data_IF_068029631098
#
_entry.id   IF_068029631098
#
_cell.length_a   1.000
_cell.length_b   1.000
_cell.length_c   1.000
_cell.angle_alpha   90.00
_cell.angle_beta   90.00
_cell.angle_gamma   90.00
#
_symmetry.space_group_name_H-M   'P 1'
#
loop_
_entity.id
_entity.type
_entity.pdbx_description
1 polymer ?
#
# COMPACT_ATOMS: atom_id res chain seq x y z
N UNK A 1 10.64 1.16 -33.41
CA UNK A 1 9.84 -0.22 -33.36
C UNK A 1 10.96 -1.25 -32.29
N UNK A 2 10.37 -1.48 -31.35
CA UNK A 2 10.90 -2.51 -30.56
C UNK A 2 9.63 -2.71 -29.63
N UNK A 3 9.06 -3.84 -30.47
CA UNK A 3 7.68 -4.27 -29.63
C UNK A 3 8.47 -5.34 -28.15
N UNK A 4 8.00 -5.39 -27.19
CA UNK A 4 8.33 -6.79 -25.94
C UNK A 4 7.11 -7.49 -25.88
N UNK A 5 7.05 -8.54 -26.90
CA UNK A 5 6.51 -9.29 -26.91
C UNK A 5 7.74 -10.29 -26.74
N UNK A 6 8.14 -10.49 -25.86
CA UNK A 6 9.02 -11.44 -24.89
C UNK A 6 8.52 -13.01 -25.00
N UNK A 7 8.94 -13.84 -25.30
CA UNK A 7 8.91 -15.34 -25.57
C UNK A 7 8.70 -15.45 -23.85
N UNK A 8 7.25 -15.90 -23.77
CA UNK A 8 6.73 -16.56 -22.26
C UNK A 8 8.09 -17.89 -22.30
N UNK A 9 8.80 -18.16 -21.76
CA UNK A 9 9.28 -19.61 -21.30
C UNK A 9 8.07 -20.46 -20.66
N UNK A 10 7.81 -21.31 -21.50
CA UNK A 10 5.98 -22.35 -20.27
C UNK A 10 7.49 -22.92 -19.35
N UNK A 11 6.88 -22.53 -17.86
CA UNK A 11 7.21 -23.10 -17.14
C UNK A 11 7.86 -22.23 -15.82
N UNK A 12 8.02 -21.30 -16.12
CA UNK A 12 8.51 -19.87 -15.20
C UNK A 12 7.21 -19.27 -14.43
N UNK A 13 7.70 -19.09 -13.26
CA UNK A 13 6.26 -18.26 -13.11
C UNK A 13 6.27 -16.85 -13.26
N UNK A 14 5.27 -16.24 -12.75
CA UNK A 14 5.49 -14.23 -12.93
C UNK A 14 6.50 -13.82 -12.14
N UNK A 15 6.50 -13.99 -10.87
CA UNK A 15 7.66 -14.06 -10.15
C UNK A 15 8.68 -13.66 -10.09
N UNK A 16 9.34 -14.91 -11.23
CA UNK A 16 10.79 -15.18 -11.19
C UNK A 16 10.97 -14.68 -12.71
N UNK A 17 9.68 -14.32 -13.15
CA UNK A 17 10.02 -13.38 -14.29
C UNK A 17 10.40 -12.00 -13.98
N UNK A 18 9.33 -11.24 -12.99
CA UNK A 18 9.78 -9.96 -12.06
C UNK A 18 11.21 -10.14 -11.41
N UNK A 19 11.21 -10.91 -10.57
CA UNK A 19 12.60 -11.44 -9.97
C UNK A 19 13.71 -11.34 -10.44
N UNK A 20 13.85 -11.70 -12.31
CA UNK A 20 14.89 -11.36 -12.49
C UNK A 20 15.88 -10.40 -12.83
N UNK A 21 15.23 -8.58 -12.50
CA UNK A 21 15.69 -7.57 -12.21
C UNK A 21 16.16 -7.79 -10.64
N UNK A 22 17.21 -8.05 -10.13
CA UNK A 22 18.15 -8.04 -8.80
C UNK A 22 17.42 -6.70 -7.90
N UNK A 23 17.13 -5.55 -8.61
CA UNK A 23 17.09 -4.22 -8.04
C UNK A 23 15.50 -3.92 -8.32
N UNK A 24 14.81 -5.01 -8.46
CA UNK A 24 12.89 -4.61 -8.11
C UNK A 24 12.76 -5.71 -7.12
N UNK A 25 11.81 -4.06 -6.64
CA UNK A 25 11.03 -5.08 -5.23
C UNK A 25 9.58 -5.06 -5.65
N UNK A 26 9.17 -5.87 -5.31
CA UNK A 26 7.96 -6.91 -5.62
C UNK A 26 7.12 -6.07 -4.79
N UNK A 27 5.67 -5.32 -5.10
CA UNK A 27 4.71 -4.74 -4.63
C UNK A 27 3.53 -5.56 -4.47
N UNK A 28 3.35 -6.07 -3.02
CA UNK A 28 2.48 -7.35 -3.15
C UNK A 28 1.23 -6.15 -2.00
N UNK A 29 0.15 -6.26 -2.47
CA UNK A 29 -1.42 -5.92 -1.87
C UNK A 29 -1.77 -7.15 -1.24
N UNK A 30 -2.35 -6.38 -0.17
CA UNK A 30 -3.02 -7.13 0.69
C UNK A 30 -4.36 -6.48 1.07
N UNK A 31 -4.57 -5.93 0.64
CA UNK A 31 -5.90 -4.43 0.69
C UNK A 31 -7.46 -5.39 1.13
N UNK A 32 -7.16 -6.28 0.48
CA UNK A 32 -8.31 -7.16 0.12
C UNK A 32 -8.38 -8.64 0.98
N UNK A 33 -7.32 -8.87 1.64
CA UNK A 33 -7.04 -10.05 2.64
C UNK A 33 -7.03 -9.44 3.92
N UNK A 34 -5.85 -8.54 4.50
CA UNK A 34 -5.58 -8.31 5.70
C UNK A 34 -6.42 -6.94 6.20
N UNK A 35 -6.12 -5.98 5.03
CA UNK A 35 -7.40 -4.82 4.92
C UNK A 35 -8.56 -5.04 5.51
N UNK A 36 -9.07 -6.21 4.77
CA UNK A 36 -10.47 -6.35 5.52
C UNK A 36 -10.92 -6.97 6.52
N UNK A 37 -10.02 -7.34 7.23
CA UNK A 37 -9.88 -7.94 8.66
C UNK A 37 -10.51 -6.75 9.81
N UNK A 38 -10.33 -5.64 9.40
CA UNK A 38 -10.60 -4.69 10.36
C UNK A 38 -11.50 -4.02 10.33
N UNK A 39 -12.63 -3.75 11.55
CA UNK A 39 -13.80 -3.48 11.66
C UNK A 39 -14.07 -2.34 10.60
N UNK A 40 -15.20 -2.48 9.95
CA UNK A 40 -15.59 -1.42 9.05
C UNK A 40 -15.10 -1.14 7.19
N UNK A 41 -13.91 -2.61 7.11
CA UNK A 41 -13.58 -2.06 5.85
C UNK A 41 -13.85 -3.72 5.17
N UNK A 42 -15.20 -4.39 5.05
CA UNK A 42 -15.81 -5.54 4.84
C UNK A 42 -16.10 -5.06 2.97
N UNK A 43 -15.86 -5.87 2.25
CA UNK A 43 -15.75 -6.14 0.74
C UNK A 43 -16.91 -7.02 0.14
N UNK A 44 -17.61 -6.24 -1.24
CA UNK A 44 -18.45 -7.53 -1.89
C UNK A 44 -17.47 -8.06 -2.57
N UNK A 45 -18.20 -8.76 -3.31
CA UNK A 45 -17.08 -9.58 -4.55
C UNK A 45 -17.20 -8.36 -5.18
N UNK A 46 -18.26 -7.54 -5.80
CA UNK A 46 -17.93 -6.42 -6.79
C UNK A 46 -16.65 -4.92 -6.67
N UNK A 47 -17.22 -5.08 -5.10
CA UNK A 47 -16.25 -4.09 -4.23
C UNK A 47 -14.38 -4.87 -4.89
N UNK A 48 -14.22 -5.92 -4.29
CA UNK A 48 -12.89 -6.67 -4.78
C UNK A 48 -12.37 -6.75 -6.23
N UNK A 49 -13.80 -6.85 -7.01
CA UNK A 49 -12.96 -6.78 -8.78
C UNK A 49 -12.89 -5.18 -9.10
N UNK A 50 -13.54 -4.01 -8.17
CA UNK A 50 -13.15 -2.71 -8.31
C UNK A 50 -12.00 -2.37 -8.29
N UNK A 51 -11.81 -3.01 -6.86
CA UNK A 51 -10.34 -2.45 -6.12
C UNK A 51 -9.80 -3.12 -6.97
N UNK A 52 -9.47 -4.72 -7.24
CA UNK A 52 -8.60 -4.94 -8.08
C UNK A 52 -8.03 -4.14 -9.67
N UNK A 53 -8.85 -3.63 -9.74
CA UNK A 53 -8.81 -3.44 -11.36
C UNK A 53 -7.79 -1.98 -10.94
N UNK A 54 -7.98 -1.35 -10.19
CA UNK A 54 -7.29 -0.09 -9.49
C UNK A 54 -6.23 -0.65 -9.43
N UNK A 55 -6.10 -1.37 -8.64
CA UNK A 55 -4.51 -2.09 -8.17
C UNK A 55 -3.93 -2.66 -9.32
N UNK A 56 -4.32 -3.29 -10.71
CA UNK A 56 -3.56 -3.24 -11.71
C UNK A 56 -2.97 -2.28 -12.42
N UNK A 57 -4.46 -1.56 -12.41
CA UNK A 57 -3.82 0.14 -12.96
C UNK A 57 -2.54 0.88 -12.13
N UNK A 58 -2.31 0.52 -10.95
CA UNK A 58 -1.15 0.91 -10.13
C UNK A 58 -0.06 0.28 -10.34
N UNK A 59 -0.04 -1.14 -10.77
CA UNK A 59 0.80 -1.55 -11.59
C UNK A 59 1.41 -2.66 -10.06
N UNK A 60 0.63 -2.87 -9.25
CA UNK A 60 1.18 -3.56 -7.95
C UNK A 60 1.15 -4.92 -8.86
N UNK A 61 2.30 -5.85 -8.48
CA UNK A 61 3.11 -7.11 -9.03
C UNK A 61 1.90 -8.09 -8.00
N UNK A 62 1.59 -8.32 -7.34
CA UNK A 62 0.71 -9.14 -6.42
C UNK A 62 -0.83 -8.41 -5.76
N UNK A 63 -1.18 -9.71 -6.27
CA UNK A 63 -3.02 -9.00 -5.51
C UNK A 63 -3.12 -10.42 -4.84
N UNK A 64 -3.05 -10.12 -3.10
CA UNK A 64 -3.73 -11.32 -2.23
C UNK A 64 -5.42 -10.50 -2.39
N UNK A 65 -6.13 -11.86 -3.05
CA UNK A 65 -7.95 -11.25 -3.11
C UNK A 65 -8.44 -11.69 -1.81
N UNK A 66 -7.83 -12.47 -0.85
CA UNK A 66 -8.32 -12.91 0.09
C UNK A 66 -7.84 -14.43 0.71
N UNK A 67 -8.58 -15.26 1.62
CA UNK A 67 -8.43 -16.32 2.11
C UNK A 67 -9.95 -17.64 1.67
N UNK A 68 -9.28 -17.77 0.58
CA UNK A 68 -10.54 -19.06 -0.03
C UNK A 68 -11.03 -19.68 1.09
N UNK A 69 -10.41 -20.22 1.88
CA UNK A 69 -10.81 -21.60 3.23
C UNK A 69 -11.66 -20.69 4.02
N UNK A 70 -11.50 -19.33 4.53
CA UNK A 70 -12.71 -18.52 5.22
C UNK A 70 -14.31 -18.98 5.04
N UNK A 71 -14.69 -18.92 3.55
CA UNK A 71 -15.56 -18.88 3.83
C UNK A 71 -16.17 -19.00 1.95
N UNK A 72 -17.07 -19.72 1.33
CA UNK A 72 -17.51 -19.82 0.17
C UNK A 72 -17.58 -18.56 -0.69
N UNK A 73 -18.33 -17.55 0.13
CA UNK A 73 -18.04 -15.45 -0.22
C UNK A 73 -16.95 -15.32 -0.30
N UNK A 74 -15.84 -15.80 0.22
CA UNK A 74 -14.20 -15.50 -0.20
C UNK A 74 -13.45 -16.05 -1.65
N UNK A 75 -14.06 -17.73 -1.09
CA UNK A 75 -13.32 -18.63 -2.49
C UNK A 75 -14.53 -17.89 -4.18
N UNK A 76 -15.39 -17.46 -3.85
CA UNK A 76 -16.22 -16.74 -4.90
C UNK A 76 -15.53 -15.20 -5.00
N UNK A 77 -15.46 -14.43 -4.21
CA UNK A 77 -14.62 -13.14 -4.47
C UNK A 77 -12.94 -13.28 -5.01
N UNK A 78 -12.40 -14.30 -4.72
CA UNK A 78 -11.10 -14.69 -5.02
C UNK A 78 -11.15 -15.07 -6.65
N UNK A 79 -12.11 -15.95 -6.89
CA UNK A 79 -12.19 -16.21 -8.03
C UNK A 79 -12.78 -15.58 -9.29
N UNK A 80 -13.99 -14.40 -8.75
CA UNK A 80 -14.08 -13.73 -9.54
C UNK A 80 -12.77 -12.35 -10.09
N UNK A 81 -12.13 -11.91 -9.12
CA UNK A 81 -11.18 -11.42 -8.84
C UNK A 81 -9.85 -12.03 -10.30
N UNK A 82 -9.50 -13.16 -9.69
CA UNK A 82 -8.65 -13.92 -10.73
C UNK A 82 -9.19 -14.00 -12.43
N UNK A 83 -10.38 -14.07 -12.41
CA UNK A 83 -11.02 -14.24 -13.60
C UNK A 83 -11.52 -12.88 -14.43
N UNK A 84 -11.73 -12.27 -13.62
CA UNK A 84 -12.12 -10.32 -14.05
C UNK A 84 -10.67 -9.77 -13.94
N UNK A 85 -10.13 -9.81 -13.85
CA UNK A 85 -8.99 -9.09 -14.00
C UNK A 85 -7.51 -9.84 -14.69
N UNK A 86 -6.63 -8.91 -15.05
CA UNK A 86 -5.52 -9.81 -15.86
C UNK A 86 -4.25 -8.85 -15.48
N UNK A 87 -3.17 -9.41 -15.40
CA UNK A 87 -1.81 -8.74 -15.12
C UNK A 87 -0.98 -9.15 -13.84
N UNK A 88 -1.53 -9.11 -12.78
CA UNK A 88 -0.70 -9.27 -11.40
C UNK A 88 -0.99 -10.73 -11.59
N UNK A 89 -0.08 -10.80 -10.24
CA UNK A 89 0.01 -12.35 -9.57
C UNK A 89 -1.51 -12.41 -8.90
N UNK A 90 -2.38 -13.33 -8.88
CA UNK A 90 -3.40 -13.51 -7.74
C UNK A 90 -2.56 -14.67 -6.86
N UNK A 91 -2.79 -13.99 -5.34
CA UNK A 91 -2.59 -14.78 -4.26
C UNK A 91 -3.51 -14.80 -3.47
N UNK A 92 -3.90 -15.88 -2.70
CA UNK A 92 -4.84 -16.26 -1.92
C UNK A 92 -4.01 -16.81 -0.48
N UNK A 93 -4.41 -16.72 0.74
CA UNK A 93 -4.03 -16.99 1.90
C UNK A 93 -4.49 -18.38 2.25
N UNK A 94 -3.35 -19.32 2.72
CA UNK A 94 -4.04 -20.65 3.28
C UNK A 94 -3.13 -21.07 4.72
N UNK A 95 -4.15 -21.50 5.38
CA UNK A 95 -3.48 -22.18 6.70
C UNK A 95 -2.80 -23.27 6.28
N UNK A 96 -1.36 -23.44 6.77
CA UNK A 96 -0.97 -25.34 6.46
C UNK A 96 -1.38 -26.38 6.67
N UNK A 97 -2.69 -26.63 5.66
CA UNK A 97 -3.42 -28.07 5.43
C UNK A 97 -3.52 -28.16 3.98
N UNK A 98 -3.36 -29.51 3.54
CA UNK A 98 -4.02 -29.45 2.37
C UNK A 98 -5.28 -29.07 1.71
N UNK A 99 -6.62 -29.12 2.97
CA UNK A 99 -7.51 -28.78 2.21
C UNK A 99 -7.77 -27.04 2.05
N UNK A 100 -7.09 -26.34 2.96
CA UNK A 100 -6.98 -24.99 2.28
C UNK A 100 -6.44 -24.45 1.31
N UNK A 101 -5.62 -25.59 1.35
CA UNK A 101 -4.13 -24.96 -0.18
C UNK A 101 -5.33 -26.10 -1.37
N UNK A 102 -6.47 -26.99 -1.11
CA UNK A 102 -7.15 -27.21 -2.67
C UNK A 102 -8.14 -26.28 -2.43
N UNK A 103 -8.44 -25.87 -1.56
CA UNK A 103 -9.59 -24.01 -2.06
C UNK A 103 -8.70 -23.15 -2.61
N UNK A 104 -7.46 -22.66 -1.78
CA UNK A 104 -6.70 -21.85 -2.78
C UNK A 104 -6.73 -22.22 -4.20
N UNK A 105 -6.32 -23.51 -4.46
CA UNK A 105 -5.65 -23.99 -5.65
C UNK A 105 -6.89 -23.65 -6.92
N UNK A 106 -8.49 -24.13 -6.07
CA UNK A 106 -9.63 -23.76 -7.10
C UNK A 106 -10.04 -22.47 -6.95
N UNK A 107 -9.99 -21.78 -5.93
CA UNK A 107 -10.39 -20.31 -6.07
C UNK A 107 -9.50 -19.76 -7.31
N UNK A 108 -8.01 -19.86 -7.17
CA UNK A 108 -6.96 -19.65 -8.41
C UNK A 108 -7.13 -19.70 -9.94
N UNK A 109 -7.97 -21.07 -10.32
CA UNK A 109 -8.52 -21.71 -11.24
C UNK A 109 -8.62 -20.90 -12.91
N UNK A 110 -9.43 -19.92 -12.40
CA UNK A 110 -9.55 -19.32 -13.78
C UNK A 110 -8.38 -18.29 -14.48
N UNK A 111 -7.01 -17.67 -13.31
CA UNK A 111 -6.13 -16.66 -13.32
C UNK A 111 -4.74 -17.90 -14.44
N UNK A 112 -4.19 -17.76 -15.18
CA UNK A 112 -3.43 -18.50 -15.95
C UNK A 112 -2.25 -18.69 -14.61
N UNK A 113 -1.73 -19.61 -15.33
CA UNK A 113 -1.18 -21.11 -13.64
C UNK A 113 0.13 -19.93 -13.35
N UNK A 114 0.76 -19.25 -14.23
CA UNK A 114 2.29 -18.58 -13.86
C UNK A 114 1.71 -17.55 -13.14
N UNK A 115 0.39 -16.99 -12.61
CA UNK A 115 -0.01 -15.70 -12.01
C UNK A 115 -0.80 -16.33 -10.87
N UNK A 116 -0.68 -17.46 -10.68
CA UNK A 116 -1.16 -18.42 -9.18
C UNK A 116 0.06 -18.73 -8.29
N UNK A 117 -0.36 -17.57 -6.92
CA UNK A 117 0.86 -17.68 -6.09
C UNK A 117 -0.08 -18.43 -4.72
N UNK A 118 -0.18 -19.39 -4.08
CA UNK A 118 -0.58 -20.01 -2.73
C UNK A 118 0.74 -18.96 -1.79
N UNK A 119 -0.27 -18.51 -1.18
CA UNK A 119 0.45 -18.45 0.40
C UNK A 119 0.29 -19.02 1.72
N UNK A 120 1.20 -20.12 1.78
CA UNK A 120 0.88 -20.56 3.08
C UNK A 120 1.58 -19.91 4.21
N UNK A 121 1.12 -20.16 5.40
CA UNK A 121 1.72 -19.94 7.02
C UNK A 121 1.80 -20.94 7.70
N UNK A 122 2.43 -20.44 8.88
CA UNK A 122 2.14 -21.54 10.02
C UNK A 122 2.91 -20.13 11.35
N UNK A 123 2.23 -20.30 12.70
CA UNK A 123 2.62 -19.51 13.51
C UNK A 123 4.28 -20.13 14.28
N UNK A 124 5.10 -19.49 14.14
CA UNK A 124 6.52 -20.02 14.60
C UNK A 124 7.14 -19.78 15.85
N UNK A 125 6.34 -18.08 16.55
CA UNK A 125 7.08 -17.95 17.84
C UNK A 125 7.00 -19.03 19.12
N UNK A 126 7.10 -19.03 20.33
CA UNK A 126 7.16 -19.41 21.32
C UNK A 126 5.39 -19.23 22.11
N UNK A 127 5.12 -18.01 22.07
CA UNK A 127 3.78 -18.02 21.99
C UNK A 127 2.32 -18.56 20.98
N UNK A 128 3.04 -18.26 19.73
CA UNK A 128 2.24 -19.50 18.97
C UNK A 128 2.06 -20.88 18.82
N UNK A 129 3.58 -21.69 19.38
CA UNK A 129 3.05 -22.28 19.08
C UNK A 129 2.83 -23.30 20.33
N UNK A 130 2.61 -22.74 21.92
CA UNK A 130 2.69 -23.05 22.93
C UNK A 130 0.54 -22.90 23.04
N UNK A 131 0.26 -21.82 22.95
CA UNK A 131 -1.21 -20.94 23.11
C UNK A 131 -1.63 -21.21 21.70
N UNK A 132 -1.61 -21.21 20.69
CA UNK A 132 -2.27 -21.61 19.59
C UNK A 132 -2.29 -22.51 18.99
N UNK A 133 -1.43 -23.38 18.87
CA UNK A 133 -0.96 -24.45 17.67
C UNK A 133 -1.16 -25.52 18.53
N UNK A 134 -0.61 -25.53 19.76
CA UNK A 134 0.25 -26.81 20.68
C UNK A 134 0.79 -27.56 20.14
N UNK A 135 1.87 -27.70 19.63
CA UNK A 135 3.06 -28.15 18.54
C UNK A 135 3.88 -27.61 19.37
N UNK A 136 5.22 -28.79 19.17
CA UNK A 136 6.22 -28.91 19.25
C UNK A 136 7.15 -28.18 18.36
N UNK A 137 8.49 -27.30 18.15
CA UNK A 137 9.47 -26.96 17.31
C UNK A 137 9.47 -27.90 16.18
N UNK A 138 9.25 -29.18 16.46
CA UNK A 138 9.79 -30.32 15.38
C UNK A 138 8.26 -30.63 14.69
N UNK A 139 6.72 -30.43 15.23
CA UNK A 139 5.94 -30.22 13.97
C UNK A 139 5.52 -29.14 13.27
N UNK A 140 6.26 -27.98 13.80
CA UNK A 140 5.92 -26.79 13.10
C UNK A 140 6.46 -26.97 11.92
N UNK A 141 8.06 -27.51 12.15
CA UNK A 141 8.84 -27.65 10.99
C UNK A 141 8.60 -28.17 9.85
N UNK A 142 7.78 -29.99 10.53
CA UNK A 142 7.10 -30.80 9.70
C UNK A 142 5.81 -30.31 9.29
N UNK A 143 5.09 -29.50 9.70
CA UNK A 143 4.03 -28.74 8.94
C UNK A 143 4.61 -28.10 8.26
N UNK A 144 5.48 -26.78 8.34
CA UNK A 144 5.74 -25.96 7.51
C UNK A 144 5.82 -27.00 5.73
N UNK A 145 7.30 -27.75 5.94
CA UNK A 145 7.81 -28.64 5.32
C UNK A 145 6.55 -29.24 4.41
N UNK A 146 5.71 -29.80 4.85
CA UNK A 146 4.44 -30.74 3.96
C UNK A 146 3.37 -30.06 3.47
N UNK A 147 3.43 -28.64 3.76
CA UNK A 147 2.22 -28.03 2.93
C UNK A 147 3.05 -27.12 2.30
N UNK A 148 4.22 -26.57 1.79
CA UNK A 148 4.55 -25.96 0.92
C UNK A 148 4.99 -27.85 -0.17
N UNK A 149 5.20 -28.47 0.11
CA UNK A 149 5.73 -29.46 -0.41
C UNK A 149 4.92 -29.51 -1.51
N UNK A 150 3.77 -29.73 -0.55
CA UNK A 150 2.02 -30.06 -1.27
C UNK A 150 1.46 -29.17 -2.31
N UNK A 151 1.60 -27.57 -1.68
CA UNK A 151 1.41 -26.37 -2.49
C UNK A 151 2.30 -26.14 -3.99
N UNK A 152 3.55 -27.40 -3.49
CA UNK A 152 4.31 -27.07 -4.68
C UNK A 152 3.95 -28.06 -5.97
N UNK A 153 3.65 -29.56 -5.33
CA UNK A 153 2.75 -30.12 -6.26
C UNK A 153 1.61 -29.68 -7.09
N UNK A 154 0.62 -28.83 -6.70
CA UNK A 154 -0.35 -27.54 -7.14
C UNK A 154 0.08 -26.21 -8.39
N UNK A 155 1.13 -25.62 -7.58
CA UNK A 155 1.42 -24.35 -7.52
C UNK A 155 2.53 -24.27 -8.58
N UNK A 156 2.82 -23.47 -9.49
CA UNK A 156 4.31 -22.91 -9.64
C UNK A 156 5.11 -21.89 -9.12
N UNK A 157 4.02 -20.76 -8.53
CA UNK A 157 4.47 -19.96 -7.28
C UNK A 157 3.99 -20.30 -5.66
N UNK A 158 4.81 -20.72 -4.52
CA UNK A 158 4.88 -20.68 -2.99
C UNK A 158 5.30 -19.47 -2.48
N UNK A 159 4.39 -19.11 -2.00
CA UNK A 159 5.55 -17.91 -0.90
C UNK A 159 5.09 -18.82 0.77
N UNK A 160 5.96 -18.75 1.66
CA UNK A 160 5.51 -19.57 3.28
C UNK A 160 5.66 -18.52 3.75
N UNK A 161 4.85 -17.90 5.14
CA UNK A 161 5.08 -17.16 6.00
C UNK A 161 5.21 -17.82 7.09
N UNK A 162 6.15 -17.32 8.05
CA UNK A 162 6.98 -17.62 9.60
C UNK A 162 5.74 -16.77 10.21
N UNK A 163 4.71 -16.45 10.72
CA UNK A 163 4.01 -16.31 11.34
C UNK A 163 3.95 -15.26 12.56
N UNK A 164 5.26 -14.12 13.15
CA UNK A 164 5.03 -13.97 14.62
C UNK A 164 6.65 -14.01 14.43
N UNK A 165 7.20 -13.73 13.09
CA UNK A 165 9.01 -13.91 13.04
C UNK A 165 9.79 -13.40 14.10
N UNK A 166 9.38 -12.23 14.11
CA UNK A 166 10.25 -11.45 15.13
C UNK A 166 10.29 -11.74 16.73
N UNK A 167 9.10 -12.31 16.82
CA UNK A 167 9.24 -12.96 18.42
C UNK A 167 9.84 -14.35 18.54
N UNK A 168 10.36 -14.95 17.38
CA UNK A 168 10.57 -16.25 17.19
C UNK A 168 11.91 -16.61 17.62
N UNK A 169 12.58 -17.56 17.71
CA UNK A 169 14.08 -17.92 18.40
C UNK A 169 15.02 -17.22 17.00
N UNK A 170 15.75 -16.29 16.96
CA UNK A 170 16.46 -16.34 15.88
C UNK A 170 16.84 -17.72 14.88
N UNK A 171 17.55 -18.85 15.23
CA UNK A 171 18.02 -20.23 14.59
C UNK A 171 16.74 -20.78 14.34
N UNK A 172 15.97 -20.82 15.18
CA UNK A 172 14.45 -21.63 14.80
C UNK A 172 13.86 -21.37 13.34
N UNK A 173 13.87 -19.70 13.80
CA UNK A 173 13.22 -19.05 12.65
C UNK A 173 14.07 -19.52 11.20
N UNK A 174 15.22 -19.69 11.02
CA UNK A 174 15.91 -19.66 10.01
C UNK A 174 16.32 -20.70 9.29
N UNK A 175 15.95 -22.15 10.85
CA UNK A 175 15.63 -23.08 10.39
C UNK A 175 14.34 -23.30 9.18
N UNK A 176 12.98 -22.87 9.84
CA UNK A 176 12.36 -23.46 9.76
C UNK A 176 11.88 -22.34 8.51
N UNK A 177 12.95 -21.55 8.16
CA UNK A 177 12.19 -20.52 6.69
C UNK A 177 13.70 -21.32 5.42
N UNK A 178 14.68 -22.12 5.58
CA UNK A 178 15.58 -22.99 5.08
C UNK A 178 14.82 -24.18 4.64
N UNK A 179 14.36 -24.47 5.68
CA UNK A 179 13.38 -25.88 5.07
C UNK A 179 12.54 -25.50 4.39
N UNK A 180 11.71 -24.27 4.83
CA UNK A 180 10.65 -23.74 3.52
C UNK A 180 11.15 -23.80 2.17
N UNK A 181 12.22 -23.05 2.19
CA UNK A 181 13.14 -22.75 0.80
C UNK A 181 13.61 -24.49 0.16
N UNK A 182 13.70 -25.42 0.84
CA UNK A 182 14.52 -26.79 0.92
C UNK A 182 13.17 -27.38 -0.06
N UNK A 183 11.97 -27.14 0.81
CA UNK A 183 10.29 -27.24 0.50
C UNK A 183 10.08 -26.80 -1.06
N UNK A 184 10.28 -25.97 -1.59
CA UNK A 184 10.39 -25.16 -2.89
C UNK A 184 9.57 -24.17 -2.99
N UNK A 185 9.35 -23.52 -1.49
CA UNK A 185 9.21 -22.26 -1.27
C UNK A 185 9.83 -21.15 -2.03
N UNK A 186 9.36 -20.25 -3.31
CA UNK A 186 9.97 -19.31 -3.39
C UNK A 186 10.25 -17.98 -3.27
N UNK A 187 9.31 -17.72 -2.58
CA UNK A 187 9.64 -16.41 -1.56
C UNK A 187 9.05 -16.78 0.15
N UNK A 188 9.83 -16.37 0.64
CA UNK A 188 9.89 -16.38 2.33
C UNK A 188 9.92 -14.83 2.96
N UNK A 189 8.44 -15.25 3.34
CA UNK A 189 7.89 -13.56 4.33
C UNK A 189 8.53 -14.02 5.57
N UNK A 190 8.52 -12.74 6.09
CA UNK A 190 8.89 -12.23 7.74
C UNK A 190 8.01 -11.44 8.05
N UNK A 191 7.13 -11.72 8.83
CA UNK A 191 5.84 -10.99 9.29
C UNK A 191 6.39 -10.54 10.67
N UNK A 192 6.33 -9.15 10.84
CA UNK A 192 6.02 -8.02 12.42
C UNK A 192 4.48 -8.21 12.55
N UNK A 193 4.30 -9.35 12.92
CA UNK A 193 2.23 -9.69 12.96
C UNK A 193 2.02 -8.78 14.38
N UNK A 194 3.15 -8.29 15.09
CA UNK A 194 2.44 -7.53 16.43
C UNK A 194 3.09 -5.95 15.79
N UNK A 195 3.42 -5.26 14.61
CA UNK A 195 3.99 -4.26 14.67
C UNK A 195 5.01 -3.90 15.53
N UNK A 196 6.10 -4.45 16.44
CA UNK A 196 6.22 -4.26 17.25
C UNK A 196 8.18 -3.83 17.25
N UNK A 197 8.38 -4.45 15.58
CA UNK A 197 9.80 -4.77 15.23
C UNK A 197 10.43 -3.02 15.59
N UNK A 198 11.99 -2.68 15.92
CA UNK A 198 12.41 -1.48 15.73
C UNK A 198 12.93 -1.74 13.67
N UNK A 199 13.34 -0.35 13.14
CA UNK A 199 13.78 -0.59 12.03
C UNK A 199 15.14 -1.41 11.62
N UNK A 200 16.31 -0.90 13.15
CA UNK A 200 17.65 -1.70 12.78
C UNK A 200 17.22 -3.14 13.32
N UNK A 201 16.33 -3.46 14.13
CA UNK A 201 16.31 -5.14 14.38
C UNK A 201 15.69 -5.61 12.46
N UNK A 202 14.82 -5.18 12.14
CA UNK A 202 14.28 -5.90 11.27
C UNK A 202 15.16 -5.57 10.07
N UNK A 203 16.38 -4.53 9.65
CA UNK A 203 17.60 -4.58 8.96
C UNK A 203 18.48 -6.04 9.32
N UNK A 204 18.72 -5.99 10.30
CA UNK A 204 19.70 -7.02 10.76
C UNK A 204 19.36 -8.45 10.50
N UNK A 205 17.79 -8.60 11.06
CA UNK A 205 17.31 -9.82 10.92
C UNK A 205 17.46 -10.33 9.18
N UNK A 206 16.88 -9.50 8.60
CA UNK A 206 16.83 -9.94 7.07
C UNK A 206 17.80 -9.89 6.43
N UNK A 207 19.25 -8.60 7.12
CA UNK A 207 20.52 -9.28 6.48
C UNK A 207 21.11 -10.90 6.77
N UNK A 208 20.96 -10.96 8.05
CA UNK A 208 21.31 -12.27 8.57
C UNK A 208 20.56 -13.67 7.67
N UNK A 209 19.33 -13.18 7.95
CA UNK A 209 18.26 -14.50 7.09
C UNK A 209 18.83 -14.65 5.16
N UNK A 210 19.02 -13.61 4.56
CA UNK A 210 19.69 -13.32 3.49
C UNK A 210 21.07 -14.58 3.13
N UNK A 211 22.26 -13.74 4.30
CA UNK A 211 23.54 -14.44 4.18
C UNK A 211 23.21 -16.00 4.86
N UNK A 212 22.20 -16.62 5.40
CA UNK A 212 22.14 -18.23 5.64
C UNK A 212 21.75 -18.84 4.29
N UNK A 213 20.33 -18.36 4.18
CA UNK A 213 19.56 -19.12 3.09
C UNK A 213 19.73 -19.10 1.67
N UNK A 214 20.75 -17.53 0.98
CA UNK A 214 20.82 -17.04 -0.01
C UNK A 214 21.76 -18.22 -0.79
N UNK A 215 22.83 -18.91 0.40
CA UNK A 215 23.98 -19.65 -0.02
C UNK A 215 23.72 -21.08 -0.80
N UNK A 216 22.50 -21.40 -0.01
CA UNK A 216 22.04 -22.59 -0.76
C UNK A 216 20.83 -22.54 -1.91
N UNK A 217 20.17 -21.47 -1.51
CA UNK A 217 18.98 -20.68 -2.30
C UNK A 217 19.43 -19.46 -3.03
N UNK A 218 19.85 -19.49 -4.04
CA UNK A 218 20.31 -17.99 -4.40
C UNK A 218 18.82 -16.72 -5.14
N UNK A 219 18.23 -17.68 -5.16
CA UNK A 219 17.00 -17.35 -5.66
C UNK A 219 15.96 -17.00 -5.07
N UNK A 220 15.77 -17.13 -4.00
CA UNK A 220 14.93 -16.87 -2.96
C UNK A 220 14.58 -15.26 -2.62
N UNK A 221 12.99 -14.63 -2.49
CA UNK A 221 13.10 -13.74 -2.65
C UNK A 221 12.89 -14.07 -1.21
N UNK A 222 13.17 -12.72 -0.24
CA UNK A 222 12.53 -12.43 0.97
C UNK A 222 11.36 -11.29 0.93
N UNK A 223 10.50 -11.78 1.67
CA UNK A 223 9.39 -10.52 1.91
C UNK A 223 9.15 -10.19 3.26
N UNK A 224 9.20 -8.91 3.16
CA UNK A 224 8.37 -8.39 4.19
C UNK A 224 7.31 -7.80 4.54
N UNK A 225 6.41 -8.11 5.79
CA UNK A 225 5.21 -7.74 6.13
C UNK A 225 5.56 -7.67 7.76
N UNK A 226 4.97 -6.12 7.62
CA UNK A 226 5.09 -4.75 8.91
C UNK A 226 3.51 -4.36 9.26
N UNK A 227 3.61 -4.70 10.63
CA UNK A 227 2.03 -4.29 11.05
C UNK A 227 2.63 -2.78 11.44
N UNK A 228 2.07 -1.96 11.78
CA UNK A 228 2.03 -0.57 12.35
C UNK A 228 1.35 -0.05 13.82
N UNK A 229 1.58 -1.32 14.85
CA UNK A 229 1.09 -1.02 16.02
C UNK A 229 1.39 0.64 16.49
N UNK A 230 3.40 0.37 16.53
CA UNK A 230 3.80 1.36 16.87
C UNK A 230 4.35 2.46 15.83
N UNK A 231 3.63 2.65 14.83
CA UNK A 231 3.66 3.53 13.30
C UNK A 231 5.46 3.10 12.92
N UNK A 232 5.36 1.91 12.68
CA UNK A 232 6.81 2.22 12.18
C UNK A 232 6.96 1.39 11.09
N UNK A 233 5.20 0.97 10.37
CA UNK A 233 5.04 -0.44 9.62
C UNK A 233 6.04 0.09 8.39
N UNK A 234 6.29 1.18 7.81
CA UNK A 234 6.62 1.75 6.60
C UNK A 234 8.04 1.90 6.79
N UNK A 235 9.13 2.45 7.73
CA UNK A 235 10.17 2.44 8.02
C UNK A 235 10.99 1.07 8.23
N UNK A 236 10.13 0.04 8.50
CA UNK A 236 10.34 -1.66 8.57
C UNK A 236 10.76 -2.06 7.93
N UNK A 237 9.56 -1.71 7.02
CA UNK A 237 9.55 -2.25 5.92
C UNK A 237 10.52 -1.81 4.90
N UNK A 238 10.98 -0.74 4.72
CA UNK A 238 12.11 -0.33 4.07
C UNK A 238 13.43 -0.39 4.56
N UNK A 239 13.72 -0.78 5.96
CA UNK A 239 14.59 -1.41 6.81
C UNK A 239 14.59 -2.84 5.96
N UNK A 240 13.91 -3.64 5.65
CA UNK A 240 13.65 -4.93 5.35
C UNK A 240 14.73 -5.03 3.57
N UNK A 241 14.00 -4.02 2.97
CA UNK A 241 15.03 -3.46 1.81
C UNK A 241 16.10 -3.38 1.60
N UNK A 242 16.58 -2.83 2.91
CA UNK A 242 17.49 -2.46 2.75
C UNK A 242 18.79 -3.50 3.86
N UNK A 243 18.28 -4.23 4.23
CA UNK A 243 18.26 -6.04 4.52
C UNK A 243 18.57 -7.05 3.66
N UNK A 244 17.59 -6.58 2.13
CA UNK A 244 18.01 -7.41 1.16
C UNK A 244 16.84 -7.99 0.94
N UNK A 245 15.65 -7.64 1.11
CA UNK A 245 13.99 -8.07 0.92
C UNK A 245 13.93 -7.40 0.01
N UNK A 246 13.30 -8.05 -1.06
CA UNK A 246 13.02 -8.28 -2.52
C UNK A 246 11.26 -8.15 -2.70
N UNK A 247 10.55 -8.12 -1.85
CA UNK A 247 9.19 -8.27 -1.82
C UNK A 247 8.14 -7.22 -0.40
N UNK A 248 7.33 -5.86 -0.45
CA UNK A 248 6.75 -5.49 0.61
C UNK A 248 5.29 -6.19 0.14
N UNK A 249 5.05 -6.47 1.81
CA UNK A 249 3.64 -6.67 1.73
C UNK A 249 3.13 -5.43 2.52
N UNK A 250 1.94 -4.68 2.33
CA UNK A 250 0.76 -3.70 2.74
C UNK A 250 -0.50 -3.49 2.12
N UNK A 251 -1.01 -2.41 2.52
CA UNK A 251 -2.21 -2.23 1.84
C UNK A 251 -2.40 -0.72 1.77
N UNK A 252 -3.27 -0.20 1.13
CA UNK A 252 -3.96 0.96 0.55
C UNK A 252 -4.38 1.70 1.87
N UNK A 253 -3.54 3.04 1.89
CA UNK A 253 -3.73 3.84 2.90
C UNK A 253 -3.30 3.14 4.38
N UNK A 254 -2.34 1.89 4.27
CA UNK A 254 -2.04 1.37 5.31
C UNK A 254 -3.53 0.43 6.62
N UNK A 255 -4.24 0.09 5.64
CA UNK A 255 -5.47 -0.61 6.11
C UNK A 255 -5.18 -2.11 6.68
N UNK A 256 -5.82 -2.63 7.67
CA UNK A 256 -5.09 -3.85 8.62
C UNK A 256 -5.88 -4.05 9.86
N UNK A 257 -5.75 -5.49 10.15
CA UNK A 257 -5.73 -5.66 11.64
C UNK A 257 -5.24 -4.37 12.68
N UNK A 258 -5.77 -3.94 13.50
CA UNK A 258 -5.29 -3.55 15.08
C UNK A 258 -5.07 -2.10 14.20
N UNK A 259 -3.94 -1.40 14.09
CA UNK A 259 -3.31 -0.28 13.62
C UNK A 259 -3.22 -0.23 11.97
N UNK A 260 -3.19 -1.57 11.24
CA UNK A 260 -3.34 -1.57 10.10
C UNK A 260 -1.55 -2.67 9.90
N UNK A 261 -1.24 -2.26 8.11
CA UNK A 261 -0.35 -2.76 7.32
C UNK A 261 0.94 -1.59 7.58
N UNK A 262 1.67 -1.61 6.62
CA UNK A 262 2.54 -0.86 5.93
C UNK A 262 1.78 -0.07 4.31
N UNK A 263 1.71 1.10 4.43
CA UNK A 263 1.04 1.70 3.76
C UNK A 263 2.04 1.34 2.66
N UNK A 264 1.35 1.17 0.98
CA UNK A 264 1.64 0.98 -0.11
C UNK A 264 1.97 2.38 -0.85
N UNK A 265 1.27 3.30 -1.14
CA UNK A 265 1.04 4.47 -1.17
C UNK A 265 2.63 4.91 -0.72
N UNK A 266 2.73 5.05 0.42
CA UNK A 266 3.88 5.49 1.55
C UNK A 266 5.26 4.59 0.99
N UNK A 267 5.52 3.20 1.20
CA UNK A 267 6.66 3.11 0.65
C UNK A 267 6.75 2.97 -0.87
N UNK A 268 5.66 2.77 -2.02
CA UNK A 268 6.51 3.38 -3.09
C UNK A 268 6.86 4.68 -3.26
N UNK A 269 6.22 5.67 -2.73
CA UNK A 269 7.15 6.67 -2.91
C UNK A 269 8.32 7.45 -2.02
N UNK A 270 8.28 6.46 -0.76
CA UNK A 270 9.74 6.49 -0.04
C UNK A 270 10.62 5.91 -0.99
N UNK A 271 10.28 4.80 -1.74
CA UNK A 271 11.43 4.06 -3.00
C UNK A 271 11.95 4.58 -4.02
N UNK A 272 10.55 5.62 -4.42
CA UNK A 272 10.79 6.43 -5.59
C UNK A 272 11.63 7.80 -5.34
N UNK A 273 11.23 8.63 -4.36
CA UNK A 273 11.84 9.99 -3.88
C UNK A 273 13.02 9.51 -3.60
N UNK A 274 13.53 8.64 -2.64
CA UNK A 274 14.55 8.36 -2.65
C UNK A 274 15.19 7.20 -3.28
N UNK A 275 15.62 7.09 -4.60
CA UNK A 275 16.24 6.54 -5.12
C UNK A 275 17.68 5.98 -4.92
N UNK A 276 18.45 7.39 -4.73
CA UNK A 276 19.61 8.00 -4.38
C UNK A 276 19.83 7.01 -3.35
N UNK A 277 18.94 6.66 -2.12
CA UNK A 277 19.57 5.64 -1.16
C UNK A 277 18.98 4.56 -0.95
N UNK A 278 17.94 4.14 -1.43
CA UNK A 278 18.07 2.54 -1.62
C UNK A 278 18.31 1.94 -2.95
N UNK A 279 18.82 2.54 -4.23
CA UNK A 279 19.18 1.75 -5.36
C UNK A 279 18.33 0.86 -5.99
N UNK A 280 16.61 0.99 -5.53
CA UNK A 280 15.71 -0.37 -6.05
C UNK A 280 14.56 0.88 -6.52
N UNK A 281 14.03 -0.08 -7.37
CA UNK A 281 12.06 0.35 -8.30
C UNK A 281 11.73 -0.99 -8.19
N UNK A 282 10.04 -0.04 -8.23
CA UNK A 282 9.36 -0.98 -8.31
C UNK A 282 8.30 -0.96 -9.72
N UNK A 283 7.13 -1.92 -9.51
CA UNK A 283 6.61 -1.74 -10.85
C UNK A 283 5.42 -0.66 -10.93
N UNK A 284 5.01 -0.02 -9.93
CA UNK A 284 4.11 0.61 -9.54
C UNK A 284 4.15 2.07 -10.33
N UNK A 285 3.15 2.35 -10.85
CA UNK A 285 2.61 3.75 -12.02
C UNK A 285 1.93 4.59 -10.48
N UNK A 286 2.86 5.32 -10.13
CA UNK A 286 2.74 5.72 -8.58
C UNK A 286 1.51 7.35 -9.03
N UNK A 287 1.20 7.53 -10.24
CA UNK A 287 0.18 8.55 -10.71
C UNK A 287 -1.05 7.98 -9.95
N UNK A 288 -1.65 6.43 -9.93
CA UNK A 288 -2.64 6.02 -9.58
C UNK A 288 -2.76 5.98 -8.39
N UNK A 289 -2.22 6.13 -6.76
CA UNK A 289 -1.54 5.77 -5.81
C UNK A 289 -3.04 6.61 -5.08
N UNK A 290 -3.29 8.18 -5.52
CA UNK A 290 -4.48 9.01 -5.14
C UNK A 290 -6.20 8.41 -5.34
N UNK A 291 -6.22 7.66 -7.03
CA UNK A 291 -7.44 6.94 -7.48
C UNK A 291 -7.32 5.80 -6.56
N UNK A 292 -6.40 4.89 -6.13
CA UNK A 292 -6.28 3.73 -5.18
C UNK A 292 -6.96 4.05 -3.92
N UNK A 293 -6.55 5.34 -3.44
CA UNK A 293 -6.87 5.76 -1.91
C UNK A 293 -8.56 5.85 -2.11
N UNK A 294 -8.90 6.54 -2.88
CA UNK A 294 -10.02 7.16 -3.07
C UNK A 294 -11.40 5.92 -3.58
N UNK A 295 -10.84 5.24 -3.62
CA UNK A 295 -11.51 4.30 -4.65
C UNK A 295 -11.72 2.88 -3.37
N UNK A 296 -10.76 2.72 -2.42
CA UNK A 296 -11.31 1.86 -1.30
C UNK A 296 -11.92 3.10 -0.59
N UNK A 297 -12.03 3.83 -0.41
CA UNK A 297 -12.65 4.66 0.45
C UNK A 297 -14.04 5.08 0.17
N UNK A 298 -14.22 5.22 -1.42
CA UNK A 298 -15.67 4.94 -1.74
C UNK A 298 -16.57 3.31 -1.32
N UNK A 299 -15.74 2.23 -1.17
CA UNK A 299 -15.90 0.92 -0.91
C UNK A 299 -16.64 0.77 0.39
N UNK A 300 -15.68 1.59 0.82
CA UNK A 300 -15.60 0.90 2.83
C UNK A 300 -16.84 2.57 3.61
N UNK A 301 -16.61 3.43 2.32
CA UNK A 301 -17.42 4.48 3.11
C UNK A 301 -16.59 4.89 4.21
N UNK A 302 -15.46 5.08 4.00
CA UNK A 302 -14.17 5.35 5.27
C UNK A 302 -13.73 7.06 4.82
N UNK A 303 -13.59 7.75 5.53
CA UNK A 303 -12.79 8.85 5.74
C UNK A 303 -11.51 8.73 5.96
N UNK A 304 -10.29 9.25 4.86
CA UNK A 304 -8.89 9.24 5.51
C UNK A 304 -8.70 11.09 6.00
N UNK A 305 -8.07 10.47 6.72
CA UNK A 305 -7.14 11.68 7.37
C UNK A 305 -6.86 12.51 6.30
N UNK A 306 -7.10 14.05 6.39
CA UNK A 306 -6.49 14.78 5.60
C UNK A 306 -5.04 15.03 5.00
N UNK A 307 -4.34 14.99 6.52
CA UNK A 307 -2.70 15.02 6.51
C UNK A 307 -2.03 13.66 6.43
N UNK A 308 -2.50 12.45 6.16
CA UNK A 308 -2.35 11.43 5.75
C UNK A 308 -1.07 11.36 4.93
N UNK A 309 -0.08 10.55 4.35
CA UNK A 309 1.12 10.96 3.47
C UNK A 309 0.58 10.47 2.24
N UNK A 310 1.28 11.13 1.71
CA UNK A 310 1.41 10.80 0.21
C UNK A 310 -0.05 11.33 -0.60
N UNK A 311 -1.21 10.64 -0.15
CA UNK A 311 -2.74 10.73 -0.63
C UNK A 311 -3.83 11.57 0.08
N UNK A 312 -3.18 12.16 1.39
CA UNK A 312 -4.19 13.29 1.86
C UNK A 312 -4.25 14.27 0.97
N UNK A 313 -5.04 15.29 1.34
CA UNK A 313 -5.60 16.66 0.70
C UNK A 313 -4.63 17.55 1.10
N UNK A 314 -4.28 17.44 2.28
CA UNK A 314 -3.23 18.28 3.18
C UNK A 314 -1.40 17.99 2.45
N UNK A 315 -1.14 17.02 2.03
CA UNK A 315 0.11 16.63 1.78
C UNK A 315 1.15 16.95 0.75
N UNK A 316 0.40 18.16 -0.25
CA UNK A 316 0.63 19.26 -1.01
C UNK A 316 -0.24 20.99 -0.60
N UNK A 317 -0.25 20.68 0.70
CA UNK A 317 -0.88 22.15 0.85
C UNK A 317 -0.12 23.08 2.05
N UNK A 318 -0.18 23.91 1.50
CA UNK A 318 0.72 25.17 2.19
C UNK A 318 0.16 26.46 2.58
N UNK A 319 -0.23 26.79 3.46
CA UNK A 319 -1.01 27.70 4.24
C UNK A 319 -0.03 28.99 4.55
N UNK A 320 1.14 28.27 5.38
CA UNK A 320 2.36 29.80 5.92
C UNK A 320 2.34 31.12 4.40
N UNK A 321 2.42 32.07 5.12
CA UNK A 321 2.85 32.63 4.25
C UNK A 321 4.80 32.78 3.53
N UNK A 322 4.89 32.59 4.42
CA UNK A 322 6.62 32.32 4.00
C UNK A 322 7.02 31.10 3.01
N UNK A 323 6.11 29.82 2.92
CA UNK A 323 6.24 28.68 2.67
C UNK A 323 5.44 29.29 1.17
N UNK A 324 3.99 30.03 1.15
CA UNK A 324 4.18 30.38 -0.23
C UNK A 324 4.58 30.97 -1.09
N UNK A 325 5.60 31.47 -0.20
CA UNK A 325 6.21 32.75 -1.15
C UNK A 325 7.65 31.85 -1.60
N UNK A 326 7.92 30.99 -0.99
CA UNK A 326 9.05 29.66 -1.74
C UNK A 326 8.56 28.75 -2.71
N UNK A 327 7.39 28.86 -2.67
CA UNK A 327 6.81 27.84 -3.25
C UNK A 327 6.15 28.56 -4.26
N UNK A 328 6.02 30.04 -4.59
CA UNK A 328 5.47 30.48 -6.13
C UNK A 328 7.28 31.18 -6.62
N UNK A 329 8.51 30.91 -6.40
CA UNK A 329 9.92 31.23 -6.77
C UNK A 329 10.18 29.59 -6.91
N UNK A 330 10.40 28.62 -6.40
CA UNK A 330 10.77 27.50 -6.33
C UNK A 330 9.77 26.36 -5.75
N UNK A 331 8.91 25.64 -6.38
CA UNK A 331 7.82 24.20 -5.06
C UNK A 331 9.02 23.98 -5.17
N UNK A 332 10.48 23.40 -5.17
CA UNK A 332 11.20 22.36 -4.69
C UNK A 332 12.03 22.71 -3.33
N UNK A 333 11.39 24.20 -3.46
CA UNK A 333 11.74 24.44 -1.58
C UNK A 333 11.25 23.86 -1.06
N UNK A 334 9.76 23.40 -1.16
CA UNK A 334 8.91 22.56 0.03
C UNK A 334 8.50 21.16 -0.27
N UNK A 335 8.44 20.65 -1.85
CA UNK A 335 7.65 19.34 -2.39
C UNK A 335 9.26 18.62 -2.63
N UNK A 336 8.95 17.56 -1.70
CA UNK A 336 9.72 16.55 -2.09
C UNK A 336 9.33 15.80 -3.48
N UNK A 337 8.63 15.83 -4.07
CA UNK A 337 7.42 15.52 -5.04
C UNK A 337 6.64 16.13 -5.83
N UNK A 338 6.15 16.03 -6.68
CA UNK A 338 5.27 17.21 -7.32
C UNK A 338 3.78 16.34 -6.64
N UNK A 339 2.55 16.98 -6.74
CA UNK A 339 1.13 16.49 -6.48
C UNK A 339 0.70 15.14 -7.80
N UNK A 340 1.21 15.71 -9.14
CA UNK A 340 0.80 14.86 -10.10
C UNK A 340 1.80 13.59 -9.78
N UNK A 341 2.93 13.83 -9.63
CA UNK A 341 3.68 12.43 -9.34
C UNK A 341 2.93 11.15 -8.50
N UNK A 342 1.93 11.65 -8.12
CA UNK A 342 0.83 10.85 -7.28
C UNK A 342 -0.87 10.81 -7.62
N UNK A 343 -1.28 11.31 -8.22
CA UNK A 343 -2.09 11.34 -9.42
C UNK A 343 -2.98 12.63 -9.01
N UNK A 344 -2.63 13.31 -7.90
CA UNK A 344 -3.57 14.80 -8.18
C UNK A 344 -3.23 15.50 -9.18
N UNK A 345 -4.28 16.08 -9.26
CA UNK A 345 -4.46 17.42 -10.66
C UNK A 345 -3.36 18.04 -10.82
N UNK A 346 -3.05 18.95 -9.16
CA UNK A 346 -2.36 19.77 -8.60
C UNK A 346 -2.48 19.67 -7.41
N UNK A 347 -1.22 20.89 -7.20
CA UNK A 347 -0.95 21.60 -5.66
C UNK A 347 -2.19 22.55 -5.45
N UNK A 348 -3.27 22.40 -4.57
CA UNK A 348 -4.16 22.85 -3.33
C UNK A 348 -3.30 24.10 -2.56
N UNK A 349 -3.64 24.99 -3.10
CA UNK A 349 -3.03 26.37 -2.17
C UNK A 349 -4.43 26.21 -1.16
N UNK A 350 -4.67 25.79 0.00
CA UNK A 350 -5.75 25.77 0.98
C UNK A 350 -5.76 27.35 1.19
N UNK A 351 -6.67 28.02 1.07
CA UNK A 351 -7.19 29.12 1.40
C UNK A 351 -7.49 29.44 2.95
N UNK A 352 -6.83 29.52 4.09
CA UNK A 352 -7.02 29.62 5.50
C UNK A 352 -7.05 30.69 6.14
N UNK A 353 -6.91 31.17 7.01
CA UNK A 353 -6.78 32.47 7.64
C UNK A 353 -5.31 32.78 7.46
N UNK A 354 -4.34 32.12 7.96
CA UNK A 354 -3.01 32.35 7.17
C UNK A 354 -2.47 33.23 5.43
N UNK A 355 -3.44 32.65 4.69
CA UNK A 355 -3.34 33.10 3.49
C UNK A 355 -2.81 34.79 3.74
N UNK A 356 -1.81 34.40 2.52
CA UNK A 356 -1.39 35.82 2.11
C UNK A 356 -2.14 36.86 1.18
N UNK A 357 -2.33 38.24 0.92
CA UNK A 357 -2.46 38.79 -0.30
C UNK A 357 -2.33 38.29 -1.41
N UNK A 358 -1.29 37.81 -1.59
CA UNK A 358 -0.60 37.10 -2.79
C UNK A 358 -1.67 35.88 -3.32
N UNK A 359 -1.48 35.10 -1.94
CA UNK A 359 -2.40 33.75 -2.62
C UNK A 359 -3.71 34.44 -2.78
N UNK A 360 -4.48 35.14 -2.35
CA UNK A 360 -5.92 35.64 -1.84
C UNK A 360 -6.19 36.07 -3.67
N UNK A 361 -5.12 37.14 -3.86
CA UNK A 361 -4.97 37.41 -5.28
C UNK A 361 -5.39 36.59 -6.68
N UNK A 362 -3.94 35.82 -6.77
CA UNK A 362 -3.91 34.36 -7.57
C UNK A 362 -4.97 33.90 -8.09
N UNK A 363 -5.59 32.97 -6.39
CA UNK A 363 -6.92 32.21 -6.71
C UNK A 363 -8.12 33.09 -7.22
N UNK A 364 -8.46 34.15 -7.02
CA UNK A 364 -9.66 35.24 -7.58
C UNK A 364 -9.69 35.82 -8.87
N UNK A 365 -7.89 35.43 -9.32
CA UNK A 365 -7.47 35.74 -10.89
C UNK A 365 -8.19 34.13 -11.45
N UNK A 366 -7.80 33.12 -11.06
CA UNK A 366 -7.87 31.56 -11.37
C UNK A 366 -9.56 31.26 -11.26
N UNK A 367 -10.27 31.93 -10.69
CA UNK A 367 -11.86 31.45 -10.50
C UNK A 367 -12.49 32.23 -11.93
N UNK A 368 -11.62 33.63 -12.22
CA UNK A 368 -11.99 34.51 -12.98
C UNK A 368 -12.86 35.63 -12.51
N UNK A 369 -12.38 35.75 -11.30
CA UNK A 369 -12.51 37.55 -10.62
C UNK A 369 -11.38 38.00 -9.98
N UNK A 370 -10.37 38.44 -10.53
CA UNK A 370 -9.37 39.26 -10.71
C UNK A 370 -9.60 40.26 -9.53
N UNK A 371 -9.10 41.09 -8.92
CA UNK A 371 -9.27 41.87 -8.10
C UNK A 371 -7.76 42.12 -6.88
N UNK A 372 -7.94 43.63 -7.34
CA UNK A 372 -6.11 44.47 -7.00
C UNK A 372 -6.73 46.35 -5.95
N UNK A 373 -5.50 46.69 -5.55
CA UNK A 373 -4.96 47.76 -5.22
C UNK A 373 -6.67 47.37 -3.70
N UNK A 374 -7.35 48.65 -3.32
CA UNK A 374 -8.12 49.13 -1.94
C UNK A 374 -8.84 47.85 -1.79
N UNK A 375 -9.53 47.02 -3.30
CA UNK A 375 -10.15 46.46 -3.20
C UNK A 375 -9.90 44.95 -2.56
N UNK A 376 -8.36 44.71 -3.35
CA UNK A 376 -8.00 42.88 -2.77
C UNK A 376 -7.42 43.65 -1.31
N UNK A 377 -7.38 44.73 -0.71
CA UNK A 377 -7.12 45.25 1.01
C UNK A 377 -8.63 44.35 1.17
N UNK A 378 -9.73 45.09 1.17
CA UNK A 378 -11.17 44.58 1.95
C UNK A 378 -11.43 43.69 1.59
N UNK A 379 -11.42 42.72 0.70
CA UNK A 379 -11.24 41.36 0.36
C UNK A 379 -10.81 40.55 1.29
N UNK A 380 -9.16 40.68 1.09
CA UNK A 380 -8.63 39.95 2.09
C UNK A 380 -9.06 40.66 3.88
N UNK A 381 -9.46 41.13 4.41
CA UNK A 381 -9.89 41.54 5.87
C UNK A 381 -11.12 40.64 6.14
N UNK A 382 -12.46 41.14 5.36
CA UNK A 382 -13.41 39.89 4.85
C UNK A 382 -13.02 38.72 4.34
N UNK A 383 -12.16 38.26 3.98
CA UNK A 383 -11.36 36.75 4.09
C UNK A 383 -11.39 36.06 5.15
N UNK A 384 -10.53 37.45 5.98
CA UNK A 384 -9.43 36.40 7.14
C UNK A 384 -10.74 36.18 8.20
N UNK A 385 -11.61 37.32 8.25
CA UNK A 385 -12.79 37.09 9.11
C UNK A 385 -13.43 36.06 9.01
N UNK A 386 -13.85 35.51 8.29
CA UNK A 386 -14.59 34.50 7.38
C UNK A 386 -13.75 33.10 7.97
N UNK A 387 -12.50 33.54 7.26
CA UNK A 387 -11.69 32.25 7.69
C UNK A 387 -11.66 31.72 9.17
N UNK A 388 -11.65 32.40 9.79
CA UNK A 388 -11.78 32.80 11.42
C UNK A 388 -12.69 31.61 12.21
N UNK A 389 -14.10 32.27 11.23
CA UNK A 389 -15.29 31.24 11.66
C UNK A 389 -15.31 29.76 11.03
N UNK A 390 -15.09 29.53 10.03
CA UNK A 390 -15.04 28.22 9.36
C UNK A 390 -14.15 27.53 8.55
N UNK A 391 -12.53 28.09 8.93
CA UNK A 391 -11.17 27.63 8.97
C UNK A 391 -10.55 27.50 7.22
N UNK A 392 -11.78 26.94 6.15
CA UNK A 392 -11.47 26.73 4.89
C UNK A 392 -12.01 27.54 3.79
N UNK A 393 -11.56 28.87 3.24
CA UNK A 393 -12.42 29.33 2.57
C UNK A 393 -12.46 28.47 0.92
N UNK A 394 -13.36 27.72 0.67
CA UNK A 394 -13.30 27.28 -0.92
C UNK A 394 -14.02 28.57 -1.73
N UNK A 395 -13.87 28.39 -3.19
CA UNK A 395 -14.28 29.05 -4.19
C UNK A 395 -15.54 29.78 -3.88
N UNK A 396 -16.39 29.26 -3.72
CA UNK A 396 -18.13 29.42 -3.48
C UNK A 396 -17.89 30.92 -2.27
N UNK A 397 -17.20 30.39 -1.29
CA UNK A 397 -17.16 31.66 -0.17
C UNK A 397 -16.18 32.83 -0.33
N UNK A 398 -15.67 32.68 -1.09
CA UNK A 398 -14.07 33.35 -1.72
C UNK A 398 -15.16 34.35 -2.49
N UNK A 399 -16.06 33.86 -3.63
CA UNK A 399 -17.10 34.86 -4.53
C UNK A 399 -17.96 35.60 -3.41
N UNK A 400 -18.53 34.73 -2.49
CA UNK A 400 -19.62 35.67 -1.81
C UNK A 400 -18.41 36.65 -1.03
N UNK A 401 -17.47 36.47 -0.94
CA UNK A 401 -16.90 37.81 0.24
C UNK A 401 -16.19 38.90 -1.21
N UNK A 402 -16.10 38.32 -2.53
CA UNK A 402 -15.51 39.15 -3.47
C UNK A 402 -17.49 39.88 -3.63
N UNK A 403 -18.14 39.60 -3.82
CA UNK A 403 -19.14 39.66 -3.81
C UNK A 403 -20.29 40.88 -2.87
N UNK A 404 -20.14 40.25 -1.69
CA UNK A 404 -20.12 41.29 -0.61
C UNK A 404 -19.27 42.45 -0.07
N UNK A 405 -18.31 42.60 -0.46
CA UNK A 405 -17.47 43.76 -1.04
C UNK A 405 -17.45 44.69 -2.21
N UNK A 406 -18.34 43.82 -3.21
CA UNK A 406 -18.41 44.85 -4.43
C UNK A 406 -19.94 45.45 -4.35
N UNK A 407 -20.75 45.31 -3.03
CA UNK A 407 -22.18 45.39 -2.92
C UNK A 407 -23.46 44.69 -3.57
N UNK A 408 -22.96 43.34 -4.36
CA UNK A 408 -23.89 42.78 -4.93
C UNK A 408 -24.51 41.79 -3.82
N UNK A 409 -25.52 42.48 -3.34
CA UNK A 409 -26.38 41.46 -2.37
C UNK A 409 -27.22 40.19 -3.51
N UNK A 410 -26.55 39.45 -2.82
CA UNK A 410 -27.75 38.02 -3.33
C UNK A 410 -28.74 38.53 -2.86
N UNK A 411 -30.54 38.19 -3.52
CA UNK A 411 -31.43 38.11 -3.34
C UNK A 411 -31.43 36.72 -3.32
N UNK A 412 -31.28 36.02 -2.43
CA UNK A 412 -31.59 34.58 -1.79
C UNK A 412 -33.61 34.68 -2.06
N UNK A 413 -33.76 33.91 -2.92
CA UNK A 413 -35.09 33.54 -3.38
C UNK A 413 -35.43 32.29 -2.62
N UNK A 414 -35.47 32.65 -1.88
CA UNK A 414 -36.81 31.07 -1.41
C UNK A 414 -36.82 29.86 -1.96
N UNK A 415 -36.76 28.84 -1.98
CA UNK A 415 -37.31 27.71 -2.01
C UNK A 415 -37.53 26.60 -1.07
N UNK A 416 -38.80 27.08 -0.58
CA UNK A 416 -39.54 26.18 0.79
C UNK A 416 -39.60 24.98 0.02
#
# INVERSE_FOLDING_TARGET
>A
MITPESVRVSGVSRTEEIAADPNRVIVFDTTMRDGEQAPGFSMSAQAKVKMAQVLRDLGVDVIEAGFAAASPGDEDCIRRVAGEVEGPIFCSLSRANEKDIDATFRALAPAPKSHRRCHTFIGTSPIHRSAKLKMSTNEVLSTAVRSVEYARSLFDDVEFSAEDAFRTEPEFLADVLEAAADAGARTLNVPDTVGYATPQEVRERFAALAARIKKRHPHVIFSAHCHDDLGMAVANSLAAVEGGARQIEGAINGIGERAGNCSIEEVIMALKVREDRYGVTTGADSRHLVRASKILCEITETVIARNKSVVGINAFAHEAGIHQHGMLADSRTYEIMRPQDVGFEGSWFVLGKHSGRHAIAKRAETIGRPIEGERLAAVVAGFKSRADQIGEINDAELIAIIDRVDGVSEVVAQYA
#
